data_IF_711019455698
#
_entry.id   IF_711019455698
#
_cell.length_a   1.000
_cell.length_b   1.000
_cell.length_c   1.000
_cell.angle_alpha   90.00
_cell.angle_beta   90.00
_cell.angle_gamma   90.00
#
_symmetry.space_group_name_H-M   'P 1'
#
loop_
_entity.id
_entity.type
_entity.pdbx_description
1 polymer ?
#
# COMPACT_ATOMS: atom_id res chain seq x y z
N UNK A 1 -70.98 -72.55 7.47
CA UNK A 1 -70.82 -71.70 6.87
C UNK A 1 -70.30 -70.61 7.93
N UNK A 2 -68.88 -70.27 7.88
CA UNK A 2 -68.40 -69.42 8.62
C UNK A 2 -66.91 -68.20 7.61
N UNK A 3 -67.46 -67.34 7.67
CA UNK A 3 -66.43 -66.16 6.26
C UNK A 3 -65.78 -65.37 7.45
N UNK A 4 -64.76 -66.05 7.29
CA UNK A 4 -63.20 -65.05 7.65
C UNK A 4 -62.91 -64.18 7.15
N UNK A 5 -62.99 -62.92 7.40
CA UNK A 5 -62.77 -61.89 7.12
C UNK A 5 -61.14 -61.26 7.12
N UNK A 6 -60.37 -61.49 6.28
CA UNK A 6 -58.69 -61.09 6.21
C UNK A 6 -58.38 -59.07 6.74
N UNK A 7 -57.61 -59.23 7.58
CA UNK A 7 -57.63 -57.56 7.89
C UNK A 7 -55.90 -57.53 7.36
N UNK A 8 -55.84 -56.46 6.35
CA UNK A 8 -55.07 -56.12 5.72
C UNK A 8 -54.26 -55.10 7.04
N UNK A 9 -53.50 -55.11 7.28
CA UNK A 9 -52.32 -54.34 8.16
C UNK A 9 -51.62 -53.26 6.92
N UNK A 10 -51.68 -52.53 6.94
CA UNK A 10 -51.04 -51.35 5.93
C UNK A 10 -49.53 -51.13 7.11
N UNK A 11 -48.83 -51.10 6.79
CA UNK A 11 -47.33 -50.41 7.77
C UNK A 11 -47.12 -49.27 7.04
N UNK A 12 -47.27 -47.87 7.47
CA UNK A 12 -47.04 -46.95 6.93
C UNK A 12 -45.40 -47.14 7.59
N UNK A 13 -44.30 -46.82 6.54
CA UNK A 13 -43.12 -46.35 6.54
C UNK A 13 -42.85 -45.05 6.85
N UNK A 14 -42.42 -44.37 7.73
CA UNK A 14 -42.19 -43.32 7.71
C UNK A 14 -40.33 -43.05 7.76
N UNK A 15 -39.97 -42.13 6.24
CA UNK A 15 -39.06 -42.33 6.26
C UNK A 15 -38.96 -41.17 6.80
N UNK A 16 -37.82 -40.78 8.36
CA UNK A 16 -37.78 -39.89 8.42
C UNK A 16 -36.41 -38.91 7.84
N UNK A 17 -36.28 -38.33 7.05
CA UNK A 17 -35.69 -37.33 6.57
C UNK A 17 -34.23 -36.48 7.31
N UNK A 18 -33.41 -36.99 7.75
CA UNK A 18 -32.54 -36.40 8.22
C UNK A 18 -31.68 -35.23 7.84
N UNK A 19 -32.62 -33.74 7.99
CA UNK A 19 -31.35 -32.37 7.04
C UNK A 19 -30.70 -32.70 7.81
N UNK A 20 -29.35 -32.83 7.57
CA UNK A 20 -28.01 -32.50 8.44
C UNK A 20 -27.46 -30.94 7.66
N UNK A 21 -28.05 -29.73 8.71
CA UNK A 21 -27.62 -28.82 8.41
C UNK A 21 -26.38 -28.63 9.03
N UNK A 22 -25.56 -28.21 7.49
CA UNK A 22 -24.02 -28.17 7.51
C UNK A 22 -23.65 -26.63 7.98
N UNK A 23 -24.02 -26.40 9.59
CA UNK A 23 -22.64 -25.25 9.64
C UNK A 23 -21.94 -25.09 9.58
N UNK A 24 -21.85 -23.58 7.48
CA UNK A 24 -20.96 -23.13 7.73
C UNK A 24 -20.45 -22.40 8.88
N UNK A 25 -19.27 -22.46 9.42
CA UNK A 25 -18.44 -21.68 9.99
C UNK A 25 -17.82 -20.40 8.67
N UNK A 26 -18.23 -19.39 9.24
CA UNK A 26 -17.39 -17.58 8.39
C UNK A 26 -16.63 -18.26 9.53
N UNK A 27 -15.43 -18.10 8.64
CA UNK A 27 -14.09 -17.82 9.26
C UNK A 27 -13.74 -16.22 9.43
N UNK A 28 -13.61 -15.81 10.64
CA UNK A 28 -13.26 -14.58 10.89
C UNK A 28 -11.98 -13.89 10.13
N UNK A 29 -12.42 -12.80 9.61
CA UNK A 29 -11.67 -12.39 8.71
C UNK A 29 -10.06 -12.47 9.73
N UNK A 30 -8.88 -12.50 8.93
CA UNK A 30 -7.41 -12.66 9.87
C UNK A 30 -7.57 -11.00 10.62
N UNK A 31 -7.29 -10.94 11.14
CA UNK A 31 -6.74 -9.49 11.84
C UNK A 31 -6.25 -8.51 11.13
N UNK A 32 -6.56 -7.45 10.53
CA UNK A 32 -5.95 -6.31 9.48
C UNK A 32 -4.33 -6.23 9.89
N UNK A 33 -3.56 -6.69 8.92
CA UNK A 33 -2.19 -6.54 9.42
C UNK A 33 -2.02 -5.03 9.23
N UNK A 34 -1.27 -3.94 10.14
CA UNK A 34 -1.19 -3.15 9.73
C UNK A 34 -0.27 -2.56 8.57
N UNK A 35 0.29 -2.32 7.52
CA UNK A 35 1.20 -1.90 6.74
C UNK A 35 2.17 -1.07 7.22
N UNK A 36 3.55 -1.97 6.71
CA UNK A 36 4.58 -1.02 7.24
C UNK A 36 5.59 -0.88 5.64
N UNK A 37 6.06 -0.26 5.99
CA UNK A 37 7.09 0.59 5.45
C UNK A 37 8.36 -0.34 5.03
N UNK A 38 8.62 -0.45 3.80
CA UNK A 38 9.88 -1.61 3.16
C UNK A 38 10.68 -0.48 2.77
N UNK A 39 10.63 0.43 2.37
CA UNK A 39 12.08 1.43 1.53
C UNK A 39 11.62 1.29 -0.14
N UNK A 40 11.99 2.75 -0.53
CA UNK A 40 11.89 2.81 -2.07
C UNK A 40 12.91 1.64 -2.95
N UNK A 41 13.64 1.41 -2.51
CA UNK A 41 14.63 0.26 -3.11
C UNK A 41 13.66 -0.77 -3.36
N UNK A 42 12.72 -1.13 -2.37
CA UNK A 42 11.90 -2.37 -3.30
C UNK A 42 10.90 -1.98 -4.12
N UNK A 43 10.64 -1.13 -4.49
CA UNK A 43 9.76 -0.61 -5.35
C UNK A 43 11.14 -0.19 -6.70
N UNK A 44 12.36 -0.29 -6.45
CA UNK A 44 12.83 0.22 -7.65
C UNK A 44 12.43 -1.29 -8.62
N UNK A 45 12.79 -2.42 -7.97
CA UNK A 45 13.29 -3.40 -8.52
C UNK A 45 12.19 -3.74 -9.99
N UNK A 46 10.70 -2.97 -9.56
CA UNK A 46 9.91 -2.78 -10.51
C UNK A 46 9.92 -1.64 -11.70
N UNK A 47 10.18 -0.70 -10.71
CA UNK A 47 9.60 0.90 -10.97
C UNK A 47 11.16 1.51 -12.37
N UNK A 48 12.22 0.93 -12.18
CA UNK A 48 12.95 1.51 -13.01
C UNK A 48 13.07 1.25 -14.41
N UNK A 49 14.10 1.93 -15.31
CA UNK A 49 14.15 2.05 -16.74
C UNK A 49 13.07 2.27 -17.66
N UNK A 50 13.23 2.35 -18.84
CA UNK A 50 12.34 2.93 -20.05
C UNK A 50 11.25 2.06 -19.68
N UNK A 51 10.92 0.68 -20.31
CA UNK A 51 10.14 -0.08 -20.00
C UNK A 51 9.14 0.14 -18.96
N UNK A 52 9.27 0.91 -17.93
CA UNK A 52 8.11 1.30 -16.47
C UNK A 52 8.55 2.28 -16.08
N UNK A 53 8.58 3.31 -17.33
CA UNK A 53 8.13 4.90 -17.17
C UNK A 53 9.70 5.69 -16.64
N UNK A 54 10.91 5.07 -16.32
CA UNK A 54 11.74 5.61 -15.80
C UNK A 54 11.77 6.42 -14.69
N UNK A 55 10.50 5.73 -13.59
CA UNK A 55 9.87 6.05 -11.83
C UNK A 55 11.08 6.59 -11.21
N UNK A 56 11.38 5.58 -11.27
CA UNK A 56 13.02 5.24 -9.88
C UNK A 56 13.69 6.55 -10.18
N UNK A 57 14.29 6.87 -11.56
CA UNK A 57 14.93 7.76 -12.17
C UNK A 57 14.62 9.11 -12.07
N UNK A 58 13.38 9.16 -12.58
CA UNK A 58 12.76 10.65 -12.35
C UNK A 58 12.49 10.99 -11.16
N UNK A 59 12.38 9.80 -9.63
CA UNK A 59 12.27 10.35 -8.54
C UNK A 59 13.74 10.63 -8.12
N UNK A 60 14.98 9.87 -7.95
CA UNK A 60 16.37 10.55 -7.76
C UNK A 60 16.45 11.92 -8.36
N UNK A 61 16.46 12.42 -9.26
CA UNK A 61 16.73 13.80 -9.82
C UNK A 61 15.76 14.70 -9.01
N UNK A 62 14.82 14.24 -8.11
CA UNK A 62 13.94 15.36 -7.48
C UNK A 62 14.56 15.63 -6.35
N UNK A 63 14.15 17.03 -5.59
CA UNK A 63 14.85 17.18 -4.06
C UNK A 63 14.58 16.33 -3.06
N UNK A 64 13.20 15.31 -3.41
CA UNK A 64 12.54 14.42 -2.60
C UNK A 64 13.57 13.74 -2.00
N UNK A 65 14.36 12.91 -2.85
CA UNK A 65 15.32 11.85 -2.82
C UNK A 65 16.54 12.61 -2.06
N UNK A 66 16.84 13.48 -2.27
CA UNK A 66 18.19 14.48 -1.22
C UNK A 66 17.51 14.87 -0.11
N UNK A 67 16.18 15.14 0.07
CA UNK A 67 16.07 16.02 1.81
C UNK A 67 16.22 15.78 2.91
N UNK A 68 17.21 14.31 2.76
CA UNK A 68 18.04 14.22 4.72
C UNK A 68 19.39 15.19 4.19
N UNK A 69 19.80 14.80 2.75
CA UNK A 69 21.46 15.75 2.85
C UNK A 69 20.67 17.17 3.27
N UNK A 70 19.75 18.11 2.81
CA UNK A 70 19.80 19.15 3.18
C UNK A 70 19.34 19.86 4.27
N UNK A 71 19.36 18.59 5.29
CA UNK A 71 19.13 18.57 6.42
C UNK A 71 20.81 18.10 7.23
N UNK A 72 21.07 17.28 6.69
CA UNK A 72 22.82 17.08 7.17
C UNK A 72 23.65 18.30 6.85
N UNK A 73 23.39 19.02 5.80
CA UNK A 73 24.38 20.22 5.77
C UNK A 73 23.86 21.77 6.67
N UNK A 74 22.69 21.40 7.68
CA UNK A 74 22.19 22.59 8.01
C UNK A 74 22.40 21.70 9.96
N UNK A 75 22.88 20.57 10.10
CA UNK A 75 23.01 19.95 11.32
C UNK A 75 21.90 19.90 11.69
N UNK A 76 20.70 19.58 11.40
CA UNK A 76 18.84 19.08 11.37
C UNK A 76 18.61 17.72 11.02
N UNK A 77 19.98 16.88 11.14
CA UNK A 77 19.62 15.64 10.24
C UNK A 77 18.83 14.85 11.79
N UNK A 78 19.09 15.30 12.64
CA UNK A 78 18.14 14.39 14.20
C UNK A 78 17.32 15.22 14.64
N UNK A 79 17.17 16.46 14.33
CA UNK A 79 15.98 17.37 14.62
C UNK A 79 14.61 16.73 14.40
N UNK A 80 13.69 16.24 15.31
CA UNK A 80 12.10 15.37 15.36
C UNK A 80 11.08 15.92 14.11
N UNK A 81 11.51 17.47 14.22
CA UNK A 81 10.39 18.28 13.24
C UNK A 81 10.63 18.53 12.27
N UNK A 82 12.21 18.38 11.60
CA UNK A 82 12.35 18.74 10.62
C UNK A 82 11.97 16.83 9.92
N UNK A 83 12.81 15.79 10.44
CA UNK A 83 12.79 14.63 10.00
C UNK A 83 11.13 14.14 9.70
N UNK A 84 10.19 14.45 10.63
CA UNK A 84 8.85 14.07 9.99
C UNK A 84 8.33 14.92 8.56
N UNK A 85 8.77 15.71 7.95
CA UNK A 85 8.81 16.43 6.49
C UNK A 85 9.88 15.98 5.54
N UNK A 86 11.23 15.09 6.31
CA UNK A 86 12.47 15.22 4.81
C UNK A 86 12.54 13.49 5.09
N UNK A 87 11.87 12.47 5.94
CA UNK A 87 12.07 10.85 5.66
C UNK A 87 10.57 10.53 5.27
N UNK A 88 11.02 8.75 5.40
CA UNK A 88 9.39 7.96 5.11
C UNK A 88 9.55 7.64 6.04
N UNK A 89 7.99 8.21 6.82
CA UNK A 89 7.19 7.58 8.31
C UNK A 89 7.56 7.65 9.55
N UNK A 90 8.09 8.71 9.47
CA UNK A 90 8.91 9.38 10.51
C UNK A 90 7.89 9.42 11.65
N UNK A 91 7.45 8.84 13.08
CA UNK A 91 6.86 8.48 13.78
C UNK A 91 5.91 7.56 13.86
N UNK A 92 6.11 6.65 13.04
CA UNK A 92 5.62 5.08 13.02
C UNK A 92 6.50 4.12 13.16
N UNK A 93 5.46 2.85 13.68
CA UNK A 93 6.67 2.04 14.15
C UNK A 93 7.52 1.34 13.17
N UNK A 94 7.12 1.73 11.89
CA UNK A 94 8.23 1.01 11.08
C UNK A 94 8.23 1.90 9.70
N UNK A 95 8.74 3.01 10.40
CA UNK A 95 8.86 4.06 9.53
C UNK A 95 10.80 4.29 9.75
N UNK A 96 10.95 5.53 9.43
CA UNK A 96 12.25 6.17 9.97
C UNK A 96 12.32 6.38 11.08
N UNK A 97 13.57 6.00 11.50
CA UNK A 97 14.16 6.27 12.77
C UNK A 97 15.29 6.14 12.84
N UNK A 98 15.88 7.74 13.16
CA UNK A 98 17.21 7.98 13.77
C UNK A 98 18.12 7.55 14.46
N UNK A 99 17.95 6.25 14.96
CA UNK A 99 18.61 5.50 16.08
C UNK A 99 18.30 4.24 15.36
N UNK A 100 17.95 4.10 14.38
CA UNK A 100 17.71 2.30 13.64
C UNK A 100 19.23 2.02 12.82
N UNK A 101 19.66 0.83 12.24
CA UNK A 101 20.69 0.78 11.61
C UNK A 101 20.65 1.09 10.35
N UNK A 102 22.04 1.34 10.07
CA UNK A 102 22.47 1.77 8.68
C UNK A 102 21.34 1.44 7.25
N UNK A 103 20.46 0.38 7.28
CA UNK A 103 20.25 -0.30 6.60
C UNK A 103 18.70 0.34 6.23
N UNK A 104 17.83 0.89 7.69
CA UNK A 104 17.06 1.33 7.46
C UNK A 104 16.69 2.43 7.33
N UNK A 105 17.91 3.22 7.37
CA UNK A 105 18.28 4.73 7.32
C UNK A 105 18.44 5.18 6.52
N UNK A 106 19.23 4.26 5.29
CA UNK A 106 19.07 4.37 3.75
C UNK A 106 18.04 4.39 3.34
N UNK A 107 17.33 3.07 3.72
CA UNK A 107 15.98 2.76 2.89
C UNK A 107 14.61 3.75 3.05
N UNK A 108 14.62 4.25 4.05
CA UNK A 108 13.58 5.52 4.72
C UNK A 108 13.86 6.97 4.87
N UNK A 109 15.31 7.23 4.80
CA UNK A 109 15.96 8.89 5.11
C UNK A 109 15.79 9.71 4.02
N UNK A 110 14.92 9.44 3.31
CA UNK A 110 14.43 10.55 2.55
C UNK A 110 13.26 10.78 2.22
N UNK A 111 12.47 11.52 1.49
CA UNK A 111 10.91 11.87 0.86
C UNK A 111 11.07 10.44 -0.43
N UNK A 112 10.72 9.18 -0.04
CA UNK A 112 10.73 8.17 -0.53
C UNK A 112 9.38 7.88 -1.26
N UNK A 113 9.26 6.61 -2.26
CA UNK A 113 7.96 6.32 -2.57
C UNK A 113 6.81 6.56 -1.91
N UNK A 114 7.13 5.72 -0.59
CA UNK A 114 5.79 5.61 0.43
C UNK A 114 5.50 6.59 1.17
N UNK A 115 6.46 7.53 0.61
CA UNK A 115 5.93 9.16 1.29
C UNK A 115 4.65 9.86 1.29
N UNK A 116 4.66 9.49 -0.22
CA UNK A 116 3.41 9.87 -1.13
C UNK A 116 2.39 8.58 -0.93
N UNK A 117 2.88 7.35 -1.32
CA UNK A 117 1.77 6.42 -1.93
C UNK A 117 1.32 5.20 -0.92
N UNK A 118 2.31 5.67 0.26
CA UNK A 118 1.96 4.83 1.65
C UNK A 118 2.53 3.46 2.17
N UNK A 119 3.05 3.19 3.25
CA UNK A 119 3.23 2.00 3.56
C UNK A 119 3.08 0.20 2.40
N UNK A 120 4.45 0.03 1.81
CA UNK A 120 4.30 -0.84 1.23
C UNK A 120 4.07 -2.54 1.03
N UNK A 121 3.92 -2.75 2.22
CA UNK A 121 4.30 -4.07 2.65
C UNK A 121 3.18 -5.15 1.99
N UNK A 122 1.60 -4.46 2.11
CA UNK A 122 0.35 -5.37 1.35
C UNK A 122 -0.02 -5.02 -0.12
N UNK A 123 0.56 -4.13 -0.72
CA UNK A 123 0.78 -3.87 -2.00
C UNK A 123 1.58 -4.14 -3.55
N UNK A 124 3.16 -4.30 -2.43
CA UNK A 124 4.33 -4.15 -3.14
C UNK A 124 4.30 -5.60 -4.04
N UNK A 125 3.25 -7.13 -4.32
CA UNK A 125 3.67 -8.04 -4.96
C UNK A 125 2.78 -7.37 -6.13
N UNK A 126 3.54 -7.96 -7.07
CA UNK A 126 3.17 -8.03 -8.33
C UNK A 126 1.82 -8.28 -8.78
N UNK A 127 1.63 -9.57 -8.18
CA UNK A 127 -0.10 -9.62 -8.90
C UNK A 127 -1.20 -8.79 -8.35
N UNK A 128 -0.88 -7.93 -6.71
CA UNK A 128 -1.66 -6.61 -6.49
C UNK A 128 -1.30 -5.60 -7.49
N UNK A 129 -0.08 -5.45 -7.54
CA UNK A 129 0.01 -3.68 -8.10
C UNK A 129 -0.20 -3.85 -9.72
N UNK A 130 -0.38 -4.96 -10.60
CA UNK A 130 -0.79 -4.98 -12.02
C UNK A 130 -2.60 -4.94 -11.66
N UNK A 131 -3.57 -4.36 -10.23
CA UNK A 131 -4.41 -4.34 -10.57
C UNK A 131 -4.45 -3.46 -9.29
N UNK A 132 -4.43 -2.11 -10.27
CA UNK A 132 -5.16 -0.35 -9.05
C UNK A 132 -5.95 -0.65 -8.20
N UNK A 133 -6.99 -1.39 -8.36
CA UNK A 133 -8.30 -0.94 -7.15
C UNK A 133 -8.03 -2.13 -5.97
N UNK A 134 -7.53 -3.17 -6.15
CA UNK A 134 -6.52 -4.31 -5.38
C UNK A 134 -5.27 -3.80 -4.74
N UNK A 135 -4.65 -2.76 -5.24
CA UNK A 135 -3.45 -1.81 -4.76
C UNK A 135 -3.61 -0.76 -3.67
N UNK A 136 -4.97 -0.55 -4.12
CA UNK A 136 -6.02 0.98 -3.49
C UNK A 136 -6.45 0.41 -1.89
N UNK A 137 -6.74 -0.86 -2.46
CA UNK A 137 -7.69 -1.72 -1.23
C UNK A 137 -6.66 -2.42 -0.37
N UNK A 138 -5.46 -2.72 -0.72
CA UNK A 138 -4.44 -3.09 -0.12
C UNK A 138 -3.31 -1.54 0.67
N UNK A 139 -3.87 -0.68 0.65
CA UNK A 139 -4.05 0.49 1.13
C UNK A 139 -2.73 1.88 0.06
N UNK A 140 -2.33 1.56 -1.27
CA UNK A 140 -2.02 2.46 -2.13
C UNK A 140 -2.59 3.04 -1.97
N UNK A 141 -1.77 4.83 -1.62
CA UNK A 141 -2.54 5.82 -1.53
C UNK A 141 -1.89 6.74 -3.23
N UNK A 142 -2.97 6.87 -3.97
CA UNK A 142 -2.84 8.16 -4.82
C UNK A 142 -3.12 9.00 -4.66
N UNK A 143 -1.95 9.65 -4.42
CA UNK A 143 -1.50 10.85 -3.92
C UNK A 143 -1.96 12.33 -4.74
N UNK A 144 -2.50 13.21 -3.75
CA UNK A 144 -3.29 14.36 -4.00
C UNK A 144 -2.64 15.51 -3.53
N UNK A 145 -3.20 16.91 -3.48
CA UNK A 145 -2.97 18.24 -2.89
C UNK A 145 -2.60 17.71 -1.29
N UNK A 146 -3.67 17.34 -0.45
CA UNK A 146 -3.62 16.85 0.71
C UNK A 146 -1.84 16.55 1.34
N UNK A 147 -2.39 15.35 0.49
CA UNK A 147 -0.74 14.33 0.80
C UNK A 147 0.71 15.19 0.55
N UNK A 148 0.36 16.37 -0.40
CA UNK A 148 1.77 17.09 -0.77
C UNK A 148 1.86 18.16 0.54
N UNK A 149 0.60 18.70 0.88
CA UNK A 149 0.10 19.69 1.90
C UNK A 149 0.54 19.03 3.74
N UNK A 150 1.20 17.72 3.85
CA UNK A 150 1.68 17.06 4.91
C UNK A 150 2.69 17.88 5.32
N UNK A 151 3.14 17.77 3.90
CA UNK A 151 4.87 18.62 4.66
C UNK A 151 5.18 19.91 4.18
N UNK A 152 4.37 20.28 2.95
CA UNK A 152 4.59 21.55 2.06
C UNK A 152 3.36 22.90 2.99
N UNK A 153 4.14 23.28 3.88
CA UNK A 153 2.95 24.08 5.24
C UNK A 153 3.39 24.93 5.58
N UNK A 154 3.20 25.99 6.18
CA UNK A 154 3.89 26.81 7.45
C UNK A 154 4.54 26.48 8.82
N UNK A 155 4.45 25.06 8.91
CA UNK A 155 5.48 24.40 10.11
C UNK A 155 7.28 24.53 9.20
N UNK A 156 7.01 24.56 7.78
CA UNK A 156 8.45 24.70 7.61
C UNK A 156 8.88 25.74 7.43
N UNK A 157 10.03 26.04 7.96
CA UNK A 157 10.84 27.58 8.47
C UNK A 157 10.87 28.05 7.32
N UNK A 158 10.81 27.51 5.70
CA UNK A 158 11.06 27.87 4.61
C UNK A 158 10.39 28.22 3.84
N UNK A 159 8.83 28.10 4.34
CA UNK A 159 7.69 28.07 3.38
C UNK A 159 7.28 29.51 3.21
N UNK A 160 7.27 28.93 1.19
CA UNK A 160 6.55 30.54 0.68
C UNK A 160 5.37 30.71 0.09
N UNK A 161 4.59 29.56 0.76
CA UNK A 161 3.84 29.39 0.05
C UNK A 161 3.64 28.06 -1.02
N UNK A 162 2.32 27.09 -1.39
CA UNK A 162 2.49 26.15 -2.15
C UNK A 162 1.47 25.95 -3.61
N UNK A 163 2.13 25.87 -4.31
CA UNK A 163 1.24 25.92 -6.10
C UNK A 163 1.36 24.45 -5.92
N UNK A 164 -0.04 23.64 -5.58
CA UNK A 164 0.00 22.14 -6.36
C UNK A 164 0.07 21.91 -7.26
N UNK A 165 -0.25 22.47 -8.81
CA UNK A 165 0.21 22.41 -9.92
C UNK A 165 1.45 22.66 -10.40
N UNK A 166 1.84 23.69 -10.23
CA UNK A 166 3.51 23.51 -10.91
C UNK A 166 4.21 22.86 -9.77
N UNK A 167 4.10 22.26 -8.57
CA UNK A 167 4.52 21.18 -7.56
C UNK A 167 4.91 20.13 -8.54
N UNK A 168 3.47 19.43 -8.43
CA UNK A 168 2.96 18.41 -9.25
C UNK A 168 3.79 17.70 -10.47
N UNK A 169 3.64 19.01 -11.42
CA UNK A 169 4.53 19.06 -12.88
C UNK A 169 5.78 18.97 -12.91
N UNK A 170 6.68 18.77 -11.89
CA UNK A 170 7.99 18.37 -11.40
C UNK A 170 8.31 16.98 -10.58
N UNK A 171 7.01 16.55 -10.61
CA UNK A 171 7.49 15.35 -9.65
C UNK A 171 6.67 14.05 -10.26
N UNK A 172 5.63 14.34 -11.21
CA UNK A 172 4.56 13.42 -11.63
C UNK A 172 5.52 12.36 -12.22
N UNK A 173 5.22 11.15 -12.38
CA UNK A 173 5.47 10.28 -13.07
C UNK A 173 4.41 9.20 -13.49
N UNK A 174 4.50 8.19 -14.41
CA UNK A 174 3.43 7.60 -15.30
C UNK A 174 4.52 6.47 -15.66
N UNK A 175 3.49 5.34 -15.50
CA UNK A 175 3.70 3.29 -16.36
C UNK A 175 3.69 3.84 -17.32
N UNK A 176 4.44 3.93 -18.55
CA UNK A 176 4.22 3.95 -20.05
C UNK A 176 2.56 2.86 -20.20
N UNK A 177 1.77 3.77 -21.03
CA UNK A 177 0.71 2.79 -21.84
C UNK A 177 0.78 1.60 -22.04
N UNK A 178 0.33 0.67 -21.44
CA UNK A 178 0.81 -0.72 -22.45
C UNK A 178 0.19 -0.55 -23.30
N UNK A 179 1.33 -0.90 -24.34
CA UNK A 179 1.03 -0.93 -26.13
C UNK A 179 0.01 -1.86 -26.47
N UNK A 180 -1.21 -1.27 -26.49
CA UNK A 180 -2.40 -2.49 -27.29
C UNK A 180 -1.62 -3.20 -28.68
N UNK A 181 -1.68 -4.44 -28.55
CA UNK A 181 -1.51 -5.09 -29.41
C UNK A 181 0.45 -5.27 -30.02
N UNK A 182 0.92 -6.42 -29.37
CA UNK A 182 1.95 -7.29 -30.30
C UNK A 182 1.31 -8.97 -30.19
N UNK A 183 0.27 -8.63 -31.25
CA UNK A 183 0.36 -9.91 -31.32
C UNK A 183 0.93 -10.31 -32.88
N UNK A 184 2.22 -11.16 -32.70
CA UNK A 184 2.94 -11.96 -33.60
C UNK A 184 3.34 -13.10 -33.24
#
# INVERSE_FOLDING_TARGET
MSRTTAKSLAALIIIAFAMSASTVYAEDPAPAVDPTFIGGSKCKLCHRGERNGNIWETWLETKHAKSMESLVAKGEDKNPECLACHTTGYGTPSGYDAMADLQTAEALGSVSCEACHGAGSEYKSKKIMEDREAAIAAGMVIPNEATCTKCHNEKSPTFKGFNYEEALAKIIHYLPKATEGGTE
#
